data_IF_554360921234
#
_entry.id   IF_554360921234
#
_cell.length_a   1.000
_cell.length_b   1.000
_cell.length_c   1.000
_cell.angle_alpha   90.00
_cell.angle_beta   90.00
_cell.angle_gamma   90.00
#
_symmetry.space_group_name_H-M   'P 1'
#
loop_
_entity.id
_entity.type
_entity.pdbx_description
1 polymer ?
#
# COMPACT_ATOMS: atom_id res chain seq x y z
N UNK A 1 8.65 -23.58 -5.21
CA UNK A 1 9.05 -23.56 -4.52
C UNK A 1 9.40 -22.33 -3.79
N UNK A 2 9.07 -21.48 -3.06
CA UNK A 2 9.16 -19.75 -3.36
C UNK A 2 10.64 -19.35 -2.45
N UNK A 3 11.61 -19.22 -3.07
CA UNK A 3 13.15 -18.83 -1.88
C UNK A 3 12.23 -17.57 -1.54
N UNK A 4 12.25 -17.54 -0.33
CA UNK A 4 12.11 -16.48 0.78
C UNK A 4 13.26 -15.92 1.09
N UNK A 5 14.24 -14.86 0.01
CA UNK A 5 15.13 -13.79 0.68
C UNK A 5 14.91 -13.70 1.56
N UNK A 6 15.04 -13.99 2.78
CA UNK A 6 15.05 -13.81 4.43
C UNK A 6 15.89 -12.84 5.13
N UNK A 7 16.16 -11.86 4.55
CA UNK A 7 16.76 -10.89 5.05
C UNK A 7 16.59 -9.38 4.93
N UNK A 8 15.77 -9.07 4.86
CA UNK A 8 14.44 -8.32 5.04
C UNK A 8 14.32 -7.74 6.05
N UNK A 9 14.67 -6.59 6.70
CA UNK A 9 14.32 -6.13 7.95
C UNK A 9 12.49 -6.15 8.05
N UNK A 10 12.26 -6.39 7.36
CA UNK A 10 10.94 -6.69 6.98
C UNK A 10 9.97 -7.52 7.08
N UNK A 11 10.32 -8.70 7.12
CA UNK A 11 9.87 -10.13 6.89
C UNK A 11 8.65 -10.40 7.52
N UNK A 12 8.52 -9.88 8.66
CA UNK A 12 7.20 -10.14 9.99
C UNK A 12 6.17 -8.54 8.80
N UNK A 13 6.53 -8.11 8.54
CA UNK A 13 5.25 -6.85 7.93
C UNK A 13 5.02 -7.25 7.06
N UNK A 14 6.26 -7.77 5.88
CA UNK A 14 5.62 -8.92 4.96
C UNK A 14 5.17 -9.86 4.61
N UNK A 15 5.32 -10.77 5.09
CA UNK A 15 4.03 -11.92 5.61
C UNK A 15 2.30 -11.07 6.26
N UNK A 16 2.54 -10.41 7.20
CA UNK A 16 1.63 -9.58 7.51
C UNK A 16 0.99 -9.08 6.72
N UNK A 17 1.31 -8.41 5.83
CA UNK A 17 0.71 -7.59 4.68
C UNK A 17 0.20 -8.76 3.21
N UNK A 18 1.02 -9.57 2.92
CA UNK A 18 0.56 -10.59 1.76
C UNK A 18 -0.75 -11.43 2.30
N UNK A 19 -0.92 -12.06 4.42
CA UNK A 19 -2.17 -12.24 4.98
C UNK A 19 -3.30 -11.36 4.69
N UNK A 20 -3.01 -9.76 4.66
CA UNK A 20 -4.13 -9.12 4.75
C UNK A 20 -4.94 -8.99 3.17
N UNK A 21 -3.78 -8.88 2.28
CA UNK A 21 -3.93 -8.67 0.48
C UNK A 21 -4.71 -9.62 0.24
N UNK A 22 -4.35 -10.92 0.57
CA UNK A 22 -5.21 -12.68 -0.03
C UNK A 22 -6.55 -11.67 0.22
N UNK A 23 -7.21 -11.70 1.49
CA UNK A 23 -8.60 -10.95 1.23
C UNK A 23 -9.04 -10.81 0.28
N UNK A 24 -8.37 -10.36 -0.90
CA UNK A 24 -8.78 -9.33 -2.21
C UNK A 24 -8.30 -10.34 -3.34
N UNK A 25 -8.00 -11.76 -3.13
CA UNK A 25 -7.28 -12.18 -4.20
C UNK A 25 -8.11 -13.23 -4.72
N UNK A 26 -9.45 -13.43 -4.33
CA UNK A 26 -10.07 -14.98 -4.99
C UNK A 26 -11.86 -14.47 -5.33
N UNK A 27 -11.36 -15.06 -6.54
CA UNK A 27 -13.61 -14.09 -6.70
C UNK A 27 -14.81 -14.16 -6.51
N UNK A 28 -15.32 -15.49 -5.47
CA UNK A 28 -17.12 -16.08 -5.39
C UNK A 28 -17.20 -16.01 -4.17
N UNK A 29 -16.78 -16.48 -3.23
CA UNK A 29 -17.31 -16.90 -1.85
C UNK A 29 -17.10 -16.19 -0.57
N UNK A 30 -16.67 -15.07 -0.49
CA UNK A 30 -16.29 -13.92 0.74
C UNK A 30 -16.84 -12.69 0.63
N UNK A 31 -17.72 -12.19 -0.03
CA UNK A 31 -17.87 -10.74 0.08
C UNK A 31 -18.05 -9.96 0.91
N UNK A 32 -18.45 -10.47 1.97
CA UNK A 32 -18.59 -9.96 3.84
C UNK A 32 -17.12 -10.45 3.86
N UNK A 33 -16.09 -11.05 4.28
CA UNK A 33 -14.51 -10.66 4.59
C UNK A 33 -13.73 -9.81 3.83
N UNK A 34 -14.39 -9.28 2.50
CA UNK A 34 -13.62 -8.33 1.44
C UNK A 34 -13.95 -7.07 2.04
N UNK A 35 -15.62 -6.92 2.55
CA UNK A 35 -15.90 -5.61 3.11
C UNK A 35 -15.16 -5.56 4.34
N UNK A 36 -14.89 -6.27 5.06
CA UNK A 36 -14.44 -6.32 6.45
C UNK A 36 -12.96 -6.17 6.16
N UNK A 37 -12.42 -6.68 5.24
CA UNK A 37 -10.70 -6.43 5.07
C UNK A 37 -10.96 -4.92 4.24
N UNK A 38 -11.59 -4.04 3.23
CA UNK A 38 -12.08 -3.26 2.50
C UNK A 38 -11.58 -1.99 4.05
N UNK A 39 -12.79 -2.22 4.63
CA UNK A 39 -13.17 -1.25 5.65
C UNK A 39 -11.87 -1.08 7.04
N UNK A 40 -11.25 -2.37 7.24
CA UNK A 40 -10.03 -2.51 7.96
C UNK A 40 -8.74 -1.34 7.51
N UNK A 41 -8.74 -1.48 5.73
CA UNK A 41 -7.26 -0.33 5.55
C UNK A 41 -7.87 0.99 5.19
N UNK A 42 -9.54 1.23 5.34
CA UNK A 42 -9.73 2.93 5.51
C UNK A 42 -9.12 3.50 6.84
N UNK A 43 -8.63 4.74 6.47
CA UNK A 43 -7.84 5.56 7.37
C UNK A 43 -8.86 6.40 7.70
N UNK A 44 -8.62 6.36 9.30
CA UNK A 44 -9.34 6.96 10.31
C UNK A 44 -8.56 8.26 10.31
N UNK A 45 -9.40 9.11 10.98
CA UNK A 45 -8.35 10.92 11.03
C UNK A 45 -7.37 10.79 11.84
N UNK A 46 -7.38 9.85 13.18
CA UNK A 46 -5.64 9.92 13.92
C UNK A 46 -4.81 9.09 13.02
N UNK A 47 -4.87 8.69 11.41
CA UNK A 47 -4.19 7.86 10.92
C UNK A 47 -3.38 9.17 10.12
N UNK A 48 -3.71 9.95 9.43
CA UNK A 48 -3.46 11.15 8.80
C UNK A 48 -2.33 11.56 9.38
N UNK A 49 -1.98 12.27 10.82
CA UNK A 49 -1.05 12.53 11.36
C UNK A 49 -0.06 11.83 11.66
N UNK A 50 0.03 10.46 11.56
CA UNK A 50 0.87 9.24 11.35
C UNK A 50 1.56 8.99 10.29
N UNK A 51 1.37 9.68 9.32
CA UNK A 51 1.81 9.61 7.54
C UNK A 51 2.48 10.59 6.82
N UNK A 52 1.45 11.43 7.27
CA UNK A 52 1.84 12.50 6.41
C UNK A 52 2.29 13.96 7.28
N UNK A 53 3.51 14.83 6.82
CA UNK A 53 3.85 16.29 7.59
C UNK A 53 2.56 17.03 8.09
N UNK A 54 2.74 17.99 9.01
CA UNK A 54 1.14 18.23 9.78
C UNK A 54 0.74 19.29 8.54
N UNK A 55 1.50 19.71 7.49
CA UNK A 55 1.31 21.18 6.53
C UNK A 55 0.18 20.35 5.77
N UNK A 56 0.02 19.06 5.41
CA UNK A 56 -0.74 18.15 4.34
C UNK A 56 -1.56 17.24 4.66
N UNK A 57 -1.80 17.22 5.91
CA UNK A 57 -2.51 16.42 7.12
C UNK A 57 -4.20 16.65 6.32
N UNK A 58 -4.76 18.13 6.19
CA UNK A 58 -5.91 17.89 6.28
C UNK A 58 -5.85 18.18 4.77
N UNK A 59 -5.33 18.24 4.20
CA UNK A 59 -5.23 18.28 2.77
C UNK A 59 -5.42 16.86 2.31
N UNK A 60 -4.79 15.55 2.95
CA UNK A 60 -4.94 14.39 2.95
C UNK A 60 -6.16 13.82 3.03
N UNK A 61 -6.57 14.47 4.51
CA UNK A 61 -8.21 13.80 4.91
C UNK A 61 -8.96 14.47 3.79
N UNK A 62 -9.06 15.32 3.41
CA UNK A 62 -10.18 15.73 2.50
C UNK A 62 -10.20 14.92 1.18
N UNK A 63 -8.98 14.99 0.52
CA UNK A 63 -8.50 14.44 -0.51
C UNK A 63 -9.25 12.31 -0.20
N UNK A 64 -8.77 11.72 0.33
CA UNK A 64 -8.94 10.56 0.78
C UNK A 64 -10.46 10.48 1.12
N UNK A 65 -11.01 11.04 1.98
CA UNK A 65 -12.54 10.84 1.84
C UNK A 65 -13.35 10.68 1.34
N UNK A 66 -13.03 11.65 -0.13
CA UNK A 66 -13.78 11.75 -1.33
C UNK A 66 -13.32 10.68 -2.00
N UNK A 67 -12.42 9.77 -2.21
CA UNK A 67 -11.82 8.54 -2.62
C UNK A 67 -12.82 7.76 -2.05
N UNK A 68 -12.73 7.63 -0.48
CA UNK A 68 -13.39 5.88 -0.04
C UNK A 68 -14.73 6.07 0.51
N UNK A 69 -15.13 7.61 -0.44
CA UNK A 69 -16.94 7.43 -0.42
C UNK A 69 -17.15 6.70 -1.83
N UNK A 70 -16.37 6.45 -2.63
CA UNK A 70 -16.34 5.61 -3.58
C UNK A 70 -16.50 3.85 -3.12
N UNK A 71 -16.10 3.45 -2.12
CA UNK A 71 -15.63 2.14 -1.52
C UNK A 71 -14.57 1.49 -2.41
N UNK A 72 -13.71 2.30 -3.14
CA UNK A 72 -12.19 1.62 -3.39
C UNK A 72 -11.87 0.22 -3.34
N UNK A 73 -11.52 -0.76 -3.79
CA UNK A 73 -10.86 -1.90 -3.08
C UNK A 73 -9.97 -2.75 -4.33
N UNK A 74 -8.74 -2.58 -3.75
CA UNK A 74 -8.02 -3.55 -4.81
C UNK A 74 -8.24 -5.24 -5.23
N UNK A 75 -8.16 -5.66 -6.02
CA UNK A 75 -8.62 -7.01 -7.34
C UNK A 75 -7.76 -7.59 -7.70
N UNK A 76 -7.82 -8.58 -7.63
CA UNK A 76 -6.58 -9.49 -8.20
C UNK A 76 -7.38 -9.71 -9.57
N UNK A 77 -7.18 -9.62 -10.74
CA UNK A 77 -7.51 -10.35 -12.02
C UNK A 77 -7.55 -12.38 -12.07
N UNK A 78 -8.60 -12.74 -12.97
CA UNK A 78 -8.49 -13.90 -12.46
C UNK A 78 -7.41 -14.51 -13.17
N UNK A 79 -6.78 -15.76 -12.01
CA UNK A 79 -5.41 -16.39 -12.26
C UNK A 79 -4.46 -15.98 -12.13
N UNK A 80 -4.17 -14.52 -10.94
CA UNK A 80 -3.75 -14.01 -10.39
C UNK A 80 -3.65 -14.22 -9.00
N UNK A 81 -2.75 -15.35 -8.71
CA UNK A 81 -3.08 -16.21 -7.80
C UNK A 81 -1.73 -15.57 -6.56
N UNK A 82 -0.40 -15.02 -7.13
CA UNK A 82 0.45 -14.74 -6.48
C UNK A 82 0.90 -13.30 -5.92
N UNK A 83 1.36 -12.99 -5.23
CA UNK A 83 1.28 -11.32 -4.30
C UNK A 83 2.87 -11.04 -4.60
N UNK A 84 3.23 -9.87 -5.39
CA UNK A 84 4.59 -9.14 -4.93
C UNK A 84 4.54 -8.03 -4.46
N UNK A 85 5.33 -7.97 -3.31
CA UNK A 85 5.28 -6.88 -2.22
C UNK A 85 6.71 -6.39 -2.36
N UNK A 86 6.78 -5.09 -2.32
CA UNK A 86 7.66 -4.48 -2.09
C UNK A 86 7.45 -3.27 -1.06
N UNK A 87 8.65 -2.92 -0.20
CA UNK A 87 8.64 -2.43 1.29
C UNK A 87 9.81 -1.39 1.12
N UNK A 88 9.31 -0.50 2.03
CA UNK A 88 10.57 0.76 2.27
C UNK A 88 10.26 1.68 2.73
N UNK A 89 11.15 2.43 3.86
CA UNK A 89 10.83 3.50 4.53
C UNK A 89 10.28 4.58 3.83
N UNK A 90 9.55 5.86 4.28
CA UNK A 90 9.34 7.18 3.45
C UNK A 90 10.66 7.86 2.94
N UNK A 91 11.73 7.94 3.59
CA UNK A 91 13.10 8.70 3.35
C UNK A 91 13.55 8.05 2.23
N UNK A 92 13.08 7.12 1.80
CA UNK A 92 14.31 6.01 0.81
C UNK A 92 13.35 6.53 -0.43
N UNK A 93 11.84 6.67 -0.46
CA UNK A 93 11.40 7.09 -1.79
C UNK A 93 11.65 7.79 -2.65
N UNK A 94 12.48 8.86 -2.22
CA UNK A 94 13.01 10.41 -2.99
C UNK A 94 13.90 9.50 -3.53
N UNK A 95 14.86 8.24 -3.76
CA UNK A 95 15.80 7.91 -4.09
C UNK A 95 15.30 7.40 -5.46
N UNK A 96 16.42 7.72 -6.31
CA UNK A 96 16.32 7.09 -7.91
C UNK A 96 16.48 5.37 -8.23
N UNK A 97 17.68 5.04 -6.92
CA UNK A 97 18.15 3.69 -6.30
C UNK A 97 17.17 3.15 -5.90
N UNK A 98 17.38 1.69 -5.68
CA UNK A 98 17.01 0.68 -4.29
C UNK A 98 15.47 1.10 -4.66
N UNK A 99 14.91 1.21 -3.20
CA UNK A 99 12.95 1.15 -3.20
C UNK A 99 12.46 1.88 -3.85
N UNK A 100 12.92 3.25 -3.98
CA UNK A 100 13.14 4.41 -4.54
C UNK A 100 12.68 4.25 -6.39
N UNK A 101 13.48 3.46 -6.69
CA UNK A 101 13.19 2.68 -8.23
C UNK A 101 11.85 2.26 -8.35
N UNK A 102 11.77 0.98 -7.15
CA UNK A 102 10.43 -0.25 -7.00
C UNK A 102 9.06 0.47 -6.99
N UNK A 103 9.18 1.70 -6.46
CA UNK A 103 8.34 2.60 -5.91
C UNK A 103 7.95 3.10 -7.50
N UNK A 104 6.20 3.94 -7.23
CA UNK A 104 6.04 4.49 -8.29
C UNK A 104 6.92 5.77 -8.47
N UNK A 105 6.65 6.43 -9.35
CA UNK A 105 7.48 7.87 -9.72
C UNK A 105 6.90 8.58 -9.04
N UNK A 106 5.73 8.95 -8.75
CA UNK A 106 4.93 10.38 -8.37
C UNK A 106 5.24 10.07 -6.36
N UNK A 107 6.13 9.01 -5.78
CA UNK A 107 6.31 8.80 -4.78
C UNK A 107 7.43 9.86 -4.87
N UNK A 108 8.10 10.26 -5.70
CA UNK A 108 9.42 11.33 -5.30
C UNK A 108 8.90 12.32 -5.41
N UNK A 109 7.96 13.05 -6.09
CA UNK A 109 7.22 13.95 -6.27
C UNK A 109 6.92 14.60 -4.39
N UNK A 110 6.84 13.67 -3.68
CA UNK A 110 5.77 13.46 -2.05
C UNK A 110 6.12 13.69 -1.24
N UNK A 111 7.86 12.61 -1.08
CA UNK A 111 8.59 12.06 -0.35
C UNK A 111 8.71 13.04 0.98
N UNK A 112 8.99 14.60 0.38
CA UNK A 112 8.84 15.50 1.66
C UNK A 112 7.73 15.79 2.53
N UNK A 113 6.53 15.60 1.93
CA UNK A 113 5.33 15.11 2.49
C UNK A 113 4.47 13.67 3.59
N UNK A 114 5.79 13.36 3.40
CA UNK A 114 5.74 12.04 4.15
C UNK A 114 6.65 12.01 5.56
N UNK A 115 5.72 11.54 6.55
CA UNK A 115 7.03 11.36 7.51
C UNK A 115 7.84 10.05 7.28
N UNK A 116 9.33 9.88 7.60
CA UNK A 116 10.65 9.82 7.00
C UNK A 116 10.65 8.51 7.45
N UNK A 117 10.23 8.10 8.88
CA UNK A 117 10.76 6.46 9.14
C UNK A 117 9.14 5.60 9.19
N UNK A 118 8.33 5.94 8.13
CA UNK A 118 6.92 5.31 7.87
C UNK A 118 7.00 4.14 6.91
N UNK A 119 6.86 3.06 7.15
CA UNK A 119 6.97 2.19 6.19
C UNK A 119 5.78 2.03 5.24
N UNK A 120 6.34 2.07 4.13
CA UNK A 120 4.87 1.85 2.47
C UNK A 120 5.67 0.98 1.91
N UNK A 121 4.89 0.30 0.83
CA UNK A 121 4.20 -0.97 0.73
C UNK A 121 3.65 -0.64 -0.87
N UNK A 122 4.27 -1.19 -1.51
CA UNK A 122 3.34 -1.34 -3.04
C UNK A 122 3.49 -2.74 -3.53
N UNK A 123 2.22 -3.39 -4.16
CA UNK A 123 2.06 -4.69 -4.33
C UNK A 123 1.66 -4.75 -5.89
N UNK A 124 1.45 -6.28 -6.09
CA UNK A 124 1.33 -6.36 -7.71
C UNK A 124 0.31 -7.78 -7.10
N UNK A 125 -0.53 -7.77 -7.97
CA UNK A 125 -1.10 -9.54 -8.00
C UNK A 125 -0.78 -9.60 -9.24
N UNK A 126 0.22 -11.11 -9.34
CA UNK A 126 0.62 -11.96 -10.83
C UNK A 126 0.01 -13.34 -11.00
N UNK A 127 0.18 -13.66 -11.80
CA UNK A 127 0.08 -15.21 -12.30
C UNK A 127 1.11 -15.82 -11.65
N UNK A 128 1.08 -17.26 -11.54
CA UNK A 128 2.73 -18.00 -10.82
C UNK A 128 3.49 -18.11 -11.86
N UNK A 129 4.70 -17.38 -11.12
CA UNK A 129 6.29 -17.09 -11.81
C UNK A 129 6.00 -16.11 -12.83
N UNK A 130 4.75 -15.31 -13.31
CA UNK A 130 4.89 -14.22 -13.23
C UNK A 130 5.44 -12.70 -12.66
N UNK A 131 5.83 -11.91 -13.21
CA UNK A 131 6.57 -10.44 -12.20
C UNK A 131 5.82 -9.39 -12.84
N UNK A 132 4.95 -9.67 -13.53
CA UNK A 132 3.91 -8.62 -14.29
C UNK A 132 2.56 -8.77 -13.89
N UNK A 133 1.55 -8.10 -13.74
CA UNK A 133 0.16 -7.53 -13.29
C UNK A 133 -0.21 -6.51 -12.65
N UNK A 134 -1.74 -6.74 -11.87
CA UNK A 134 -2.01 -5.30 -11.55
C UNK A 134 -1.59 -5.53 -10.41
N UNK A 135 -0.91 -3.95 -10.67
CA UNK A 135 -0.38 -3.09 -9.61
C UNK A 135 -1.25 -1.90 -8.81
N UNK A 136 -0.98 -1.97 -7.62
CA UNK A 136 -1.36 -1.69 -6.47
C UNK A 136 -0.13 -0.82 -5.59
N UNK A 137 -0.79 0.43 -5.01
CA UNK A 137 0.39 1.35 -3.97
C UNK A 137 -0.35 1.55 -2.65
N UNK A 138 0.49 1.91 -2.02
CA UNK A 138 -0.23 3.34 -0.94
C UNK A 138 -0.38 2.54 0.66
N UNK A 139 0.14 1.15 0.30
CA UNK A 139 -0.35 0.63 1.95
C UNK A 139 0.95 0.97 2.80
N UNK A 140 0.40 0.91 4.16
CA UNK A 140 1.19 2.03 4.88
C UNK A 140 1.12 0.94 6.41
N UNK A 141 1.90 1.06 7.04
CA UNK A 141 2.02 -0.06 8.29
C UNK A 141 1.95 1.00 9.44
N UNK A 142 0.97 1.01 10.28
CA UNK A 142 1.06 1.97 11.28
C UNK A 142 1.27 1.00 12.57
N UNK A 143 2.52 -0.16 12.92
CA UNK A 143 2.33 -0.82 14.06
C UNK A 143 1.77 -1.83 14.58
N UNK A 144 0.56 -1.23 14.34
CA UNK A 144 -0.51 -2.86 14.57
C UNK A 144 -1.34 -2.94 12.77
N UNK A 145 -1.80 -2.19 12.23
CA UNK A 145 -2.32 -2.29 11.67
C UNK A 145 -2.01 -1.56 10.06
N UNK A 146 -2.38 -2.12 8.55
CA UNK A 146 -2.42 -1.21 7.48
C UNK A 146 -3.25 -0.61 7.10
N UNK A 147 -2.96 0.65 7.01
CA UNK A 147 -3.88 1.62 5.99
C UNK A 147 -3.37 2.15 4.69
N UNK A 148 -4.39 2.27 4.16
CA UNK A 148 -4.10 2.03 2.43
C UNK A 148 -4.96 4.02 1.89
N UNK A 149 -3.82 4.18 1.46
CA UNK A 149 -3.76 5.35 1.00
C UNK A 149 -3.34 5.80 -0.55
N UNK A 150 -3.98 5.20 -1.18
CA UNK A 150 -4.05 4.92 -2.45
C UNK A 150 -3.35 5.81 -3.41
N UNK A 151 -1.90 6.52 -4.14
CA UNK A 151 -1.36 6.99 -4.85
C UNK A 151 -1.48 8.83 -4.25
N UNK A 152 -1.12 8.72 -3.27
CA UNK A 152 -0.99 9.37 -2.43
C UNK A 152 -0.79 10.90 -3.50
N UNK A 153 0.52 11.08 -4.61
CA UNK A 153 0.75 11.54 -5.64
C UNK A 153 -0.37 12.42 -5.92
N UNK A 154 -1.73 11.95 -5.96
CA UNK A 154 -2.71 12.39 -6.90
C UNK A 154 -3.78 13.46 -6.48
N UNK A 155 -3.30 13.02 -4.43
CA UNK A 155 -3.94 13.77 -3.79
C UNK A 155 -3.04 15.26 -3.27
N UNK A 156 -1.68 15.20 -3.28
CA UNK A 156 -1.02 15.95 -2.50
C UNK A 156 -0.23 16.61 -3.55
N UNK A 157 0.23 16.17 -4.74
CA UNK A 157 0.66 17.18 -5.51
C UNK A 157 0.23 18.35 -5.98
N UNK A 158 0.67 19.29 -5.92
CA UNK A 158 0.26 20.48 -6.67
C UNK A 158 1.14 20.84 -8.23
#
# INVERSE_FOLDING_TARGET
>A
MVEINSTSNYSNIEVMAVKQLTAFGTTDERESLRQLAQKALQPRSEDYPLVFVPEVVEKAQKGYEAFWAKSPFPQAEAGQTEILVAIGKAEELSSEIGIGEVFPGGYRQIAHYLLPDKIWLTWKYVKPGETSGMAYDGLVWLEERFVWFPKPWRILAE
#
